data_IF_504903356364
#
_entry.id   IF_504903356364
#
_cell.length_a   1.000
_cell.length_b   1.000
_cell.length_c   1.000
_cell.angle_alpha   90.00
_cell.angle_beta   90.00
_cell.angle_gamma   90.00
#
_symmetry.space_group_name_H-M   'P 1'
#
loop_
_entity.id
_entity.type
_entity.pdbx_description
1 polymer ?
#
# COMPACT_ATOMS: atom_id res chain seq x y z
N UNK A 1 37.32 59.32 -26.05
CA UNK A 1 36.16 58.93 -25.14
C UNK A 1 35.20 57.98 -25.45
N UNK A 2 35.61 56.67 -26.41
CA UNK A 2 34.76 55.32 -26.70
C UNK A 2 35.39 54.27 -25.58
N UNK A 3 35.59 54.12 -24.70
CA UNK A 3 36.34 53.05 -23.85
C UNK A 3 35.28 52.86 -22.93
N UNK A 4 34.63 54.49 -22.06
CA UNK A 4 34.36 54.76 -20.65
C UNK A 4 32.93 54.28 -20.71
N UNK A 5 32.00 54.18 -22.06
CA UNK A 5 30.92 54.11 -22.33
C UNK A 5 30.38 52.46 -22.47
N UNK A 6 31.41 51.51 -22.91
CA UNK A 6 31.48 50.49 -23.03
C UNK A 6 31.69 49.54 -21.62
N UNK A 7 32.44 50.20 -21.03
CA UNK A 7 32.71 49.81 -19.60
C UNK A 7 31.45 49.41 -19.03
N UNK A 8 30.89 50.50 -18.79
CA UNK A 8 29.16 51.07 -18.08
C UNK A 8 28.35 50.12 -18.68
N UNK A 9 28.23 49.87 -20.01
CA UNK A 9 27.08 48.43 -20.72
C UNK A 9 27.42 46.94 -20.47
N UNK A 10 28.62 46.58 -20.18
CA UNK A 10 28.84 45.43 -19.45
C UNK A 10 28.38 45.24 -17.85
N UNK A 11 29.12 46.39 -16.87
CA UNK A 11 29.01 46.26 -15.95
C UNK A 11 27.21 46.51 -15.85
N UNK A 12 26.47 46.94 -16.22
CA UNK A 12 25.31 47.10 -16.15
C UNK A 12 24.46 46.11 -16.75
N UNK A 13 24.63 45.65 -17.55
CA UNK A 13 24.47 43.66 -18.38
C UNK A 13 24.70 42.95 -17.28
N UNK A 14 25.77 42.97 -16.93
CA UNK A 14 26.29 41.45 -16.04
C UNK A 14 25.73 41.97 -14.35
N UNK A 15 25.50 43.38 -14.19
CA UNK A 15 24.81 43.40 -13.06
C UNK A 15 23.44 42.40 -12.73
N UNK A 16 22.59 43.17 -14.09
CA UNK A 16 21.15 42.22 -14.76
C UNK A 16 21.11 41.05 -14.84
N UNK A 17 22.10 40.47 -15.00
CA UNK A 17 22.07 38.92 -15.13
C UNK A 17 22.82 38.39 -13.91
N UNK A 18 23.50 39.08 -13.39
CA UNK A 18 23.67 38.39 -11.79
C UNK A 18 22.54 38.52 -10.80
N UNK A 19 21.32 39.68 -10.99
CA UNK A 19 20.33 39.83 -9.94
C UNK A 19 19.31 38.75 -10.10
N UNK A 20 19.33 37.73 -11.09
CA UNK A 20 18.24 37.02 -11.52
C UNK A 20 18.37 35.85 -10.71
N UNK A 21 19.13 35.46 -9.90
CA UNK A 21 19.74 33.83 -9.33
C UNK A 21 19.49 33.73 -7.85
N UNK A 22 18.79 34.82 -7.79
CA UNK A 22 18.54 34.18 -5.86
C UNK A 22 17.49 35.19 -5.53
N UNK A 23 15.90 34.42 -5.85
CA UNK A 23 15.13 34.35 -4.83
C UNK A 23 14.23 33.59 -5.20
N UNK A 24 14.22 32.49 -5.43
CA UNK A 24 13.17 31.10 -5.01
C UNK A 24 13.81 30.29 -3.44
N UNK A 25 14.45 31.22 -2.79
CA UNK A 25 14.17 30.46 -1.44
C UNK A 25 12.96 30.43 -0.59
N UNK A 26 11.68 30.10 -1.60
CA UNK A 26 10.93 29.75 -1.06
C UNK A 26 11.17 28.40 -0.08
N UNK A 27 11.92 28.77 1.13
CA UNK A 27 11.86 27.46 1.92
C UNK A 27 10.14 27.60 2.97
N UNK A 28 9.31 27.12 1.73
CA UNK A 28 8.03 26.24 2.47
C UNK A 28 8.89 25.14 3.28
N UNK A 29 8.57 25.50 4.47
CA UNK A 29 8.94 24.78 5.61
C UNK A 29 8.39 23.52 5.48
N UNK A 30 9.30 22.59 4.91
CA UNK A 30 9.21 21.44 4.52
C UNK A 30 8.81 20.37 5.95
N UNK A 31 7.41 19.66 5.83
CA UNK A 31 6.95 19.26 7.24
C UNK A 31 8.00 18.09 7.36
N UNK A 32 8.33 18.33 9.00
CA UNK A 32 9.17 17.11 9.27
C UNK A 32 9.37 16.23 8.46
N UNK A 33 10.52 15.95 8.42
CA UNK A 33 10.99 14.67 7.40
C UNK A 33 10.66 13.46 8.66
N UNK A 34 9.94 12.36 8.55
CA UNK A 34 9.73 11.01 9.11
C UNK A 34 11.50 10.87 9.08
N UNK A 35 11.62 10.18 11.02
CA UNK A 35 12.35 9.14 11.32
C UNK A 35 12.16 7.89 10.00
N UNK A 36 13.01 6.89 10.49
CA UNK A 36 12.49 5.46 10.14
C UNK A 36 11.20 5.36 9.59
N UNK A 37 11.13 5.15 8.85
CA UNK A 37 9.49 5.06 8.04
C UNK A 37 9.13 3.87 8.93
N UNK A 38 8.23 3.26 8.92
CA UNK A 38 7.49 2.25 9.58
C UNK A 38 5.85 2.19 9.11
N UNK A 39 6.09 1.73 7.83
CA UNK A 39 4.53 1.44 7.18
C UNK A 39 3.42 0.75 7.53
N UNK A 40 4.10 -0.18 8.49
CA UNK A 40 2.71 -0.95 9.13
C UNK A 40 2.39 -0.29 9.90
N UNK A 41 3.49 0.33 11.22
CA UNK A 41 3.45 1.36 12.24
C UNK A 41 2.51 2.66 11.83
N UNK A 42 2.22 2.44 10.71
CA UNK A 42 1.36 4.09 9.92
C UNK A 42 -0.17 3.12 10.23
N UNK A 43 -0.32 1.81 9.03
CA UNK A 43 -1.69 1.19 9.76
C UNK A 43 -2.10 1.24 10.44
N UNK A 44 -1.80 0.62 11.51
CA UNK A 44 -1.82 -0.15 12.84
C UNK A 44 -1.91 -1.28 13.06
N UNK A 45 -2.35 -1.35 13.89
CA UNK A 45 -1.92 -3.29 15.01
C UNK A 45 -3.35 -4.01 15.29
N UNK A 46 -4.42 -3.12 14.59
CA UNK A 46 -5.95 -3.36 14.48
C UNK A 46 -6.57 -4.31 13.12
N UNK A 47 -5.35 -4.25 12.00
CA UNK A 47 -5.98 -4.72 10.69
C UNK A 47 -6.44 -6.08 10.47
N UNK A 48 -7.61 -6.67 9.82
CA UNK A 48 -7.97 -7.83 9.47
C UNK A 48 -7.08 -8.35 8.91
N UNK A 49 -6.44 -7.84 8.17
CA UNK A 49 -5.65 -8.36 6.94
C UNK A 49 -4.48 -7.26 6.78
N UNK A 50 -3.38 -7.72 6.25
CA UNK A 50 -1.84 -6.89 6.01
C UNK A 50 -1.69 -7.50 4.86
N UNK A 51 -1.16 -6.62 3.71
CA UNK A 51 -0.80 -6.89 2.64
C UNK A 51 0.58 -6.36 2.02
N UNK A 52 1.37 -6.77 2.08
CA UNK A 52 2.79 -6.48 1.63
C UNK A 52 3.34 -6.74 0.24
N UNK A 53 3.35 -5.68 -0.87
CA UNK A 53 3.55 -6.12 -2.37
C UNK A 53 4.40 -5.21 -3.23
N UNK A 54 5.79 -5.66 -3.04
CA UNK A 54 6.76 -5.08 -3.49
C UNK A 54 6.26 -4.71 -5.21
N UNK A 55 6.47 -3.61 -5.75
CA UNK A 55 5.96 -3.22 -7.33
C UNK A 55 6.54 -3.76 -8.52
N UNK A 56 8.06 -3.45 -8.00
CA UNK A 56 8.79 -3.90 -9.73
C UNK A 56 8.14 -5.08 -10.35
N UNK A 57 8.23 -6.12 -9.57
CA UNK A 57 7.30 -7.51 -10.15
C UNK A 57 6.39 -7.77 -10.68
N UNK A 58 5.45 -6.77 -9.61
CA UNK A 58 4.06 -7.02 -9.27
C UNK A 58 3.35 -5.58 -10.31
N UNK A 59 3.67 -5.01 -10.60
CA UNK A 59 2.93 -3.76 -11.29
C UNK A 59 1.42 -3.93 -11.97
N UNK A 60 2.09 -5.29 -12.74
CA UNK A 60 0.56 -5.69 -13.68
C UNK A 60 -0.73 -5.95 -12.84
N UNK A 61 -0.29 -6.67 -11.17
CA UNK A 61 -1.54 -6.48 -10.42
C UNK A 61 -2.05 -5.20 -9.65
N UNK A 62 -1.21 -4.19 -9.01
CA UNK A 62 -1.10 -3.12 -8.64
C UNK A 62 -1.83 -1.99 -9.54
N UNK A 63 -1.61 -2.47 -10.61
CA UNK A 63 -2.23 -1.17 -11.33
C UNK A 63 -3.51 -0.89 -11.90
N UNK A 64 -4.15 -2.00 -12.48
CA UNK A 64 -5.55 -2.01 -12.42
C UNK A 64 -6.12 -1.77 -11.55
N UNK A 65 -5.73 -2.50 -9.82
CA UNK A 65 -6.68 -2.23 -9.00
C UNK A 65 -6.63 -0.68 -8.23
N UNK A 66 -5.68 0.19 -8.21
CA UNK A 66 -5.61 1.62 -7.84
C UNK A 66 -5.78 2.49 -8.84
N UNK A 67 -5.79 1.73 -10.48
CA UNK A 67 -6.27 2.61 -11.51
C UNK A 67 -8.03 2.52 -11.50
N UNK A 68 -8.64 1.77 -10.57
CA UNK A 68 -10.23 1.86 -10.89
C UNK A 68 -10.10 2.51 -9.50
N UNK A 69 -9.89 3.14 -8.62
CA UNK A 69 -9.59 3.82 -7.31
C UNK A 69 -9.65 5.40 -7.62
N UNK A 70 -8.55 5.99 -8.57
CA UNK A 70 -8.26 7.00 -8.70
C UNK A 70 -7.70 7.47 -10.10
N UNK A 71 -7.74 6.29 -10.86
CA UNK A 71 -7.54 6.55 -12.55
C UNK A 71 -6.23 7.16 -12.62
N UNK A 72 -5.88 7.97 -13.75
CA UNK A 72 -4.77 8.51 -14.32
C UNK A 72 -3.40 8.97 -12.83
N UNK A 73 -4.76 9.52 -12.01
CA UNK A 73 -3.54 9.80 -11.07
C UNK A 73 -2.87 9.03 -10.01
N UNK A 74 -3.48 7.43 -9.99
CA UNK A 74 -2.61 7.00 -9.23
C UNK A 74 -1.87 6.14 -9.56
N UNK A 75 -2.12 5.93 -11.19
CA UNK A 75 -0.94 5.51 -11.94
C UNK A 75 0.21 6.03 -12.10
N UNK A 76 -0.01 7.61 -12.03
CA UNK A 76 1.27 8.44 -12.16
C UNK A 76 1.91 8.15 -10.29
N UNK A 77 1.16 8.11 -9.50
CA UNK A 77 1.84 8.06 -8.21
C UNK A 77 2.42 6.71 -8.10
N UNK A 78 1.90 5.70 -8.76
CA UNK A 78 2.46 4.05 -8.54
C UNK A 78 3.62 3.75 -9.44
N UNK A 79 3.92 4.49 -10.69
CA UNK A 79 5.16 4.71 -11.55
C UNK A 79 6.06 5.39 -10.39
N UNK A 80 5.88 5.76 -9.03
CA UNK A 80 7.00 5.98 -8.44
C UNK A 80 7.12 5.16 -6.84
N UNK A 81 6.47 4.60 -7.06
CA UNK A 81 6.26 3.64 -6.16
C UNK A 81 6.99 2.21 -5.98
N UNK A 82 7.96 1.64 -4.80
CA UNK A 82 8.65 0.59 -4.91
C UNK A 82 8.09 0.01 -4.27
N UNK A 83 6.87 -0.27 -3.14
CA UNK A 83 6.15 -0.70 -2.09
C UNK A 83 5.01 -0.11 -1.94
N UNK A 84 3.91 -1.36 -1.72
CA UNK A 84 2.86 -1.18 -1.18
C UNK A 84 2.48 -2.04 0.13
N UNK A 85 2.42 -0.97 1.36
CA UNK A 85 1.44 -1.77 2.56
C UNK A 85 0.28 -1.37 2.50
N UNK A 86 -0.58 -2.15 2.84
CA UNK A 86 -1.80 -1.91 3.55
C UNK A 86 -2.67 -2.91 4.80
N UNK A 87 -3.20 -2.31 5.10
CA UNK A 87 -3.89 -2.64 6.34
C UNK A 87 -5.74 -2.69 5.37
N UNK A 88 -6.19 -3.90 5.71
CA UNK A 88 -8.23 -4.35 5.26
C UNK A 88 -8.59 -4.34 6.57
N UNK A 89 -9.83 -3.42 6.64
CA UNK A 89 -10.06 -2.97 7.92
C UNK A 89 -11.94 -3.53 7.64
N UNK A 90 -12.39 -4.43 8.37
CA UNK A 90 -13.95 -4.76 8.26
C UNK A 90 -14.54 -4.56 9.62
N UNK A 91 -15.62 -3.93 8.70
CA UNK A 91 -17.04 -3.91 10.32
C UNK A 91 -17.84 -3.72 9.73
N UNK A 92 -19.22 -4.02 10.27
CA UNK A 92 -20.87 -4.25 9.45
C UNK A 92 -20.67 -4.54 8.25
N UNK A 93 -19.54 -5.09 7.64
CA UNK A 93 -19.65 -5.44 5.47
C UNK A 93 -19.21 -4.19 5.15
N UNK A 94 -18.51 -3.82 5.83
CA UNK A 94 -17.61 -2.39 5.30
C UNK A 94 -16.18 -2.38 5.61
N UNK A 95 -15.97 -2.46 4.30
CA UNK A 95 -14.10 -2.72 4.27
C UNK A 95 -13.74 -1.26 4.15
N UNK A 96 -12.91 -0.63 5.19
CA UNK A 96 -11.20 0.39 4.81
C UNK A 96 -10.31 -0.11 4.23
N UNK A 97 -9.74 0.13 4.03
CA UNK A 97 -8.41 0.46 3.33
C UNK A 97 -7.47 1.21 3.81
N UNK A 98 -6.53 1.19 4.59
CA UNK A 98 -5.34 1.91 4.80
C UNK A 98 -4.02 1.38 3.80
N UNK A 99 -3.56 2.49 3.30
CA UNK A 99 -2.20 2.21 2.94
C UNK A 99 -1.28 3.32 2.97
N UNK A 100 0.35 2.69 3.28
CA UNK A 100 1.07 3.23 3.66
C UNK A 100 2.56 3.00 2.23
N UNK A 101 2.78 3.32 1.50
CA UNK A 101 3.34 3.18 0.53
C UNK A 101 4.85 3.95 0.54
N UNK A 102 5.67 3.22 -0.02
CA UNK A 102 7.25 3.70 0.01
C UNK A 102 7.66 4.08 -1.82
N UNK A 103 8.30 4.76 -1.95
CA UNK A 103 9.19 5.42 -2.93
C UNK A 103 9.60 6.09 -3.07
N UNK A 104 9.68 7.36 -4.57
CA UNK A 104 10.16 8.53 -4.96
C UNK A 104 9.03 9.46 -5.15
N UNK A 105 8.85 9.98 -4.22
CA UNK A 105 7.18 10.91 -4.59
C UNK A 105 8.12 12.48 -4.86
N UNK A 106 8.85 13.28 -5.47
CA UNK A 106 9.42 14.78 -5.80
C UNK A 106 8.48 16.05 -4.91
N UNK A 107 8.99 16.37 -4.29
CA UNK A 107 8.26 17.63 -3.49
C UNK A 107 7.26 18.51 -4.62
N UNK A 108 5.92 19.24 -4.40
CA UNK A 108 5.14 19.21 -5.29
C UNK A 108 4.63 18.53 -6.27
N UNK A 109 4.58 17.45 -6.60
CA UNK A 109 3.89 16.40 -7.15
C UNK A 109 2.84 16.27 -7.04
N UNK A 110 2.24 16.01 -6.02
CA UNK A 110 0.83 16.19 -5.50
C UNK A 110 0.30 17.25 -6.57
N UNK A 111 0.55 18.35 -6.11
CA UNK A 111 -0.61 19.65 -6.57
C UNK A 111 -0.66 19.49 -8.44
N UNK A 112 0.22 18.21 -8.91
CA UNK A 112 0.53 18.41 -10.57
C UNK A 112 -0.53 17.44 -10.64
N UNK A 113 -0.59 16.19 -9.80
CA UNK A 113 -1.61 14.76 -9.92
C UNK A 113 -3.14 14.99 -9.52
N UNK A 114 -3.36 15.32 -8.14
CA UNK A 114 -4.20 15.77 -7.89
C UNK A 114 -5.10 16.80 -7.90
N UNK A 115 -5.33 17.06 -9.07
CA UNK A 115 -6.20 18.43 -9.24
C UNK A 115 -7.39 18.17 -9.14
N UNK A 116 -8.30 19.18 -8.78
CA UNK A 116 -9.97 19.89 -8.80
C UNK A 116 -10.65 19.16 -10.11
N UNK A 117 -9.97 19.64 -11.42
CA UNK A 117 -10.72 18.75 -12.15
C UNK A 117 -11.27 17.34 -12.51
N UNK A 118 -10.07 16.49 -11.26
CA UNK A 118 -9.90 14.83 -11.62
C UNK A 118 -11.00 15.07 -10.36
N UNK A 119 -11.57 15.59 -9.79
CA UNK A 119 -12.43 15.61 -8.39
C UNK A 119 -11.62 15.20 -6.92
N UNK A 120 -10.74 15.50 -6.85
CA UNK A 120 -9.25 15.79 -6.33
C UNK A 120 -9.71 17.04 -5.01
N UNK A 121 -9.65 17.18 -3.72
CA UNK A 121 -10.21 17.87 -2.92
C UNK A 121 -8.81 18.32 -1.78
N UNK A 122 -8.45 19.36 -2.59
CA UNK A 122 -6.92 19.88 -1.78
C UNK A 122 -7.12 20.50 0.30
N UNK A 123 -6.95 19.44 0.99
CA UNK A 123 -7.14 20.15 2.73
C UNK A 123 -5.88 19.82 3.08
N UNK A 124 -5.87 20.72 4.22
CA UNK A 124 -4.20 20.86 5.00
C UNK A 124 -4.83 20.43 6.34
N UNK A 125 -4.05 19.41 7.15
CA UNK A 125 -4.00 19.33 8.71
C UNK A 125 -3.48 20.40 9.54
N UNK A 126 -4.11 20.03 10.48
CA UNK A 126 -3.00 21.15 11.47
C UNK A 126 -1.28 21.41 11.67
N UNK A 127 -1.14 20.18 11.04
CA UNK A 127 0.46 19.98 11.02
C UNK A 127 1.30 20.38 9.52
N UNK A 128 -0.18 21.10 8.82
CA UNK A 128 0.56 21.47 7.57
C UNK A 128 1.02 20.37 6.17
N UNK A 129 0.28 18.98 6.97
CA UNK A 129 0.85 17.97 5.79
C UNK A 129 -0.59 18.43 4.80
N UNK A 130 -0.42 18.61 3.47
CA UNK A 130 -1.45 17.99 2.15
C UNK A 130 -1.78 16.75 2.20
N UNK A 131 -3.59 17.13 2.04
CA UNK A 131 -3.86 15.91 1.62
C UNK A 131 -4.61 16.04 0.68
N UNK A 132 -5.60 15.19 0.01
CA UNK A 132 -6.45 15.10 -1.34
C UNK A 132 -7.86 14.07 -0.77
N UNK A 133 -8.67 14.61 -0.86
CA UNK A 133 -10.05 14.01 -1.02
C UNK A 133 -10.72 13.95 -2.30
N UNK A 134 -11.35 12.46 -2.28
CA UNK A 134 -12.44 12.29 -3.15
C UNK A 134 -13.65 11.94 -2.18
N UNK A 135 -14.69 11.28 -3.06
CA UNK A 135 -15.87 10.80 -2.21
C UNK A 135 -15.61 9.12 -1.51
N UNK A 136 -14.53 8.63 -1.64
CA UNK A 136 -14.62 7.39 -1.02
C UNK A 136 -12.82 7.46 -0.48
N UNK A 137 -12.16 7.88 -0.85
CA UNK A 137 -10.69 7.83 -0.88
C UNK A 137 -10.00 9.53 -0.76
N UNK A 138 -8.98 9.35 0.38
CA UNK A 138 -8.20 10.74 0.85
C UNK A 138 -6.82 9.85 0.41
N UNK A 139 -5.89 10.74 0.27
CA UNK A 139 -4.69 10.37 -0.81
C UNK A 139 -3.55 11.71 0.35
N UNK A 140 -2.49 11.65 0.37
CA UNK A 140 -1.00 12.38 1.08
C UNK A 140 -0.16 11.58 0.68
N UNK A 141 0.97 12.82 0.24
CA UNK A 141 2.33 12.51 -0.11
C UNK A 141 3.20 13.48 1.08
N UNK A 142 3.08 12.69 2.68
CA UNK A 142 3.13 13.85 3.28
C UNK A 142 4.89 13.79 4.01
N UNK A 143 5.74 13.13 2.80
CA UNK A 143 7.17 13.08 2.81
C UNK A 143 7.68 12.75 1.18
N UNK A 144 8.96 13.10 0.32
CA UNK A 144 9.22 12.43 -0.63
C UNK A 144 9.65 11.01 -0.69
N UNK A 145 9.16 10.37 0.32
CA UNK A 145 9.76 9.24 0.57
C UNK A 145 7.95 8.60 1.10
N UNK A 146 7.16 8.85 1.14
CA UNK A 146 5.83 7.95 1.58
C UNK A 146 4.92 8.64 0.75
N UNK A 147 4.08 7.59 0.55
CA UNK A 147 2.31 8.08 0.08
C UNK A 147 1.48 7.48 0.91
N UNK A 148 0.52 7.78 1.79
CA UNK A 148 -0.51 7.70 2.70
C UNK A 148 -2.16 7.82 1.68
N UNK A 149 -2.90 6.64 1.83
CA UNK A 149 -4.08 6.72 1.46
C UNK A 149 -4.68 5.79 2.27
N UNK A 150 -6.02 6.57 2.06
CA UNK A 150 -7.19 5.72 3.35
C UNK A 150 -8.34 5.89 2.38
N UNK A 151 -9.05 4.80 2.14
CA UNK A 151 -10.16 4.29 1.34
C UNK A 151 -11.15 3.29 1.93
N UNK A 152 -12.66 4.21 1.86
CA UNK A 152 -13.65 3.40 2.32
C UNK A 152 -14.74 4.07 2.76
N UNK A 153 -16.03 4.07 3.59
CA UNK A 153 -16.74 4.88 4.00
C UNK A 153 -16.69 5.86 4.46
N UNK A 154 -18.05 6.74 4.25
CA UNK A 154 -17.20 8.02 5.27
C UNK A 154 -17.12 8.61 6.39
N UNK A 155 -17.39 7.01 6.99
CA UNK A 155 -16.61 7.11 8.48
C UNK A 155 -15.37 6.19 8.36
N UNK A 156 -14.76 6.21 7.50
CA UNK A 156 -13.12 5.67 7.38
C UNK A 156 -12.82 6.73 7.85
N UNK A 157 -11.04 5.89 8.12
CA UNK A 157 -9.96 6.62 9.06
C UNK A 157 -9.93 7.80 8.69
N UNK A 158 -9.50 8.98 9.44
CA UNK A 158 -9.55 10.31 9.09
C UNK A 158 -7.96 10.66 8.56
N UNK A 159 -7.87 11.20 7.72
CA UNK A 159 -6.77 11.35 6.92
C UNK A 159 -5.68 12.08 8.01
N UNK A 160 -5.49 13.08 8.87
CA UNK A 160 -5.10 13.61 9.71
C UNK A 160 -4.70 13.05 10.98
N UNK A 161 -5.53 12.19 11.38
CA UNK A 161 -5.18 11.26 12.36
C UNK A 161 -4.39 9.91 11.82
N UNK A 162 -4.55 9.34 10.57
CA UNK A 162 -3.31 8.75 9.94
C UNK A 162 -1.92 9.33 10.11
N UNK A 163 -2.35 10.82 9.16
CA UNK A 163 -1.04 11.19 9.24
C UNK A 163 -0.10 11.64 10.72
N UNK A 164 -0.71 11.86 12.06
CA UNK A 164 -0.43 11.90 13.23
C UNK A 164 0.55 10.78 13.69
N UNK A 165 0.49 9.57 13.21
CA UNK A 165 0.96 8.17 13.40
C UNK A 165 2.35 8.35 12.80
N UNK A 166 2.70 9.33 11.97
CA UNK A 166 4.24 9.57 11.34
C UNK A 166 5.07 9.92 12.33
N UNK A 167 4.81 10.57 13.74
CA UNK A 167 5.30 10.69 14.66
C UNK A 167 5.48 9.88 15.90
N UNK A 168 4.01 8.73 15.95
CA UNK A 168 3.98 7.45 17.01
C UNK A 168 3.69 6.46 16.08
N UNK A 169 4.19 5.30 15.44
CA UNK A 169 3.78 4.44 14.74
C UNK A 169 3.10 3.08 15.80
N UNK A 170 1.99 2.65 15.45
CA UNK A 170 1.41 1.54 16.33
C UNK A 170 2.07 0.08 15.65
N UNK A 171 2.66 -0.42 16.00
CA UNK A 171 3.37 -1.59 15.05
C UNK A 171 2.62 -3.03 15.62
N UNK A 172 2.25 -3.84 14.62
CA UNK A 172 1.78 -5.04 14.19
C UNK A 172 2.45 -5.81 14.71
N UNK A 173 1.91 -6.96 15.60
CA UNK A 173 2.96 -8.27 15.95
C UNK A 173 2.81 -9.19 14.31
N UNK A 174 3.86 -9.54 13.80
CA UNK A 174 3.92 -10.28 12.61
C UNK A 174 4.36 -11.09 13.04
N UNK A 175 4.33 -12.48 12.26
CA UNK A 175 5.66 -13.94 11.97
C UNK A 175 6.95 -13.65 11.90
N UNK A 176 7.72 -14.54 12.57
CA UNK A 176 8.99 -13.86 11.65
C UNK A 176 9.55 -14.51 10.31
N UNK A 177 8.56 -15.18 9.74
CA UNK A 177 8.23 -15.66 7.83
C UNK A 177 7.84 -14.14 7.53
N UNK A 178 6.33 -13.46 7.78
CA UNK A 178 6.24 -12.13 7.38
C UNK A 178 6.98 -11.13 7.62
N UNK A 179 7.81 -10.99 8.59
CA UNK A 179 8.64 -9.91 9.24
C UNK A 179 9.88 -10.07 8.25
N UNK A 180 10.30 -11.38 7.85
CA UNK A 180 11.61 -11.62 7.33
C UNK A 180 11.66 -11.24 5.79
N UNK A 181 10.14 -11.28 5.07
CA UNK A 181 9.76 -11.25 3.55
C UNK A 181 10.34 -9.77 3.73
N UNK A 182 9.18 -8.90 4.65
CA UNK A 182 9.46 -6.88 4.32
C UNK A 182 10.42 -6.81 4.20
N UNK A 183 11.41 -7.15 5.00
CA UNK A 183 13.14 -6.43 5.09
C UNK A 183 13.91 -7.61 4.21
N UNK A 184 13.54 -8.29 3.82
CA UNK A 184 14.42 -9.03 2.73
C UNK A 184 15.08 -8.57 1.22
N UNK A 185 14.22 -7.70 0.96
CA UNK A 185 14.05 -6.89 -0.53
C UNK A 185 13.56 -8.31 -1.79
N UNK A 186 12.77 -9.20 -1.16
CA UNK A 186 12.04 -10.05 -2.10
C UNK A 186 11.01 -9.32 -3.17
N UNK A 187 10.80 -10.03 -3.93
CA UNK A 187 9.52 -9.18 -4.87
C UNK A 187 8.57 -10.30 -4.74
N UNK A 188 8.09 -11.12 -3.80
CA UNK A 188 6.88 -11.56 -3.47
C UNK A 188 6.20 -11.16 -2.32
N UNK A 189 4.47 -11.56 -2.81
CA UNK A 189 3.69 -10.60 -2.02
C UNK A 189 3.52 -11.55 -1.04
N UNK A 190 3.32 -10.74 0.10
CA UNK A 190 2.93 -11.15 1.28
C UNK A 190 1.20 -10.72 2.00
N UNK A 191 0.75 -11.62 2.31
CA UNK A 191 -0.62 -11.58 2.78
C UNK A 191 -0.36 -11.99 4.18
N UNK A 192 -1.04 -11.03 5.64
CA UNK A 192 -0.99 -11.71 6.69
C UNK A 192 -2.03 -10.99 7.54
N UNK A 193 -3.18 -12.65 7.80
CA UNK A 193 -4.63 -12.19 8.48
C UNK A 193 -4.77 -12.21 9.58
N UNK A 194 -5.05 -11.65 10.30
CA UNK A 194 -5.50 -11.66 11.79
C UNK A 194 -6.81 -12.20 12.14
N UNK A 195 -8.02 -12.12 11.20
CA UNK A 195 -8.95 -12.76 11.35
C UNK A 195 -9.47 -13.57 10.37
N UNK A 196 -9.46 -15.05 10.74
CA UNK A 196 -9.37 -16.06 9.60
C UNK A 196 -10.52 -16.47 9.09
N UNK A 197 -12.08 -15.78 9.84
CA UNK A 197 -12.79 -16.08 9.24
C UNK A 197 -13.51 -14.94 7.86
N UNK A 198 -12.84 -13.67 8.17
CA UNK A 198 -12.88 -12.86 6.79
C UNK A 198 -12.65 -13.59 5.74
N UNK A 199 -11.06 -14.05 5.89
CA UNK A 199 -10.47 -14.36 4.68
C UNK A 199 -11.23 -15.73 4.00
N UNK A 200 -11.55 -16.33 4.97
CA UNK A 200 -12.07 -18.10 4.48
C UNK A 200 -13.65 -17.79 3.77
N UNK A 201 -14.26 -16.38 4.39
CA UNK A 201 -15.66 -16.06 3.92
C UNK A 201 -15.27 -15.27 2.61
N UNK A 202 -14.59 -14.45 2.54
CA UNK A 202 -14.34 -13.08 1.35
C UNK A 202 -13.60 -13.61 0.22
N UNK A 203 -12.55 -14.20 0.57
CA UNK A 203 -11.01 -14.54 -0.27
C UNK A 203 -11.75 -16.18 -0.67
N UNK A 204 -11.76 -17.19 0.13
CA UNK A 204 -12.20 -18.51 -0.12
C UNK A 204 -13.50 -18.59 -0.71
N UNK A 205 -14.37 -17.49 0.13
CA UNK A 205 -15.85 -18.09 -0.76
C UNK A 205 -16.44 -18.96 0.27
N UNK A 206 -16.31 -19.03 1.80
CA UNK A 206 -16.82 -20.56 2.43
C UNK A 206 -16.79 -19.82 3.95
N UNK A 207 -17.84 -19.61 3.92
CA UNK A 207 -18.10 -20.12 5.81
C UNK A 207 -18.27 -20.99 6.75
N UNK A 208 -17.53 -21.33 7.11
CA UNK A 208 -17.42 -22.81 7.87
C UNK A 208 -17.41 -22.46 9.50
N UNK A 209 -17.67 -21.34 9.55
CA UNK A 209 -17.89 -21.05 11.28
C UNK A 209 -16.59 -21.82 12.00
N UNK A 210 -15.53 -22.14 11.67
CA UNK A 210 -14.56 -23.01 12.19
C UNK A 210 -13.25 -21.98 12.66
N UNK A 211 -12.98 -22.63 13.79
CA UNK A 211 -12.05 -21.34 14.62
C UNK A 211 -10.68 -21.88 14.33
N UNK A 212 -10.57 -20.50 13.22
CA UNK A 212 -9.23 -20.16 12.70
C UNK A 212 -8.13 -19.07 13.03
N UNK A 213 -7.09 -19.94 13.32
CA UNK A 213 -6.32 -18.63 13.96
C UNK A 213 -5.35 -17.34 12.31
N UNK A 214 -4.16 -17.89 12.36
CA UNK A 214 -3.81 -16.89 11.58
C UNK A 214 -3.65 -17.24 10.52
N UNK A 215 -3.47 -16.65 9.41
CA UNK A 215 -3.30 -17.14 7.80
C UNK A 215 -2.52 -16.16 7.21
N UNK A 216 -1.18 -17.32 6.44
CA UNK A 216 -0.33 -16.55 5.87
C UNK A 216 -0.59 -17.07 4.53
N UNK A 217 -0.12 -16.05 3.45
CA UNK A 217 0.13 -16.44 1.72
C UNK A 217 0.82 -15.50 1.05
N UNK A 218 1.74 -16.03 0.25
CA UNK A 218 2.83 -15.70 0.17
C UNK A 218 2.57 -16.30 -1.66
N UNK A 219 3.23 -15.07 -2.47
CA UNK A 219 2.74 -15.11 -3.93
C UNK A 219 3.68 -14.84 -4.71
N UNK A 220 4.24 -15.93 -5.33
CA UNK A 220 5.50 -15.63 -5.78
C UNK A 220 5.35 -15.68 -7.51
N UNK A 221 6.21 -14.82 -8.59
CA UNK A 221 5.54 -14.79 -9.86
C UNK A 221 6.16 -16.21 -10.38
N UNK A 222 5.32 -17.02 -10.62
CA UNK A 222 5.38 -18.01 -11.47
C UNK A 222 6.76 -18.07 -12.41
N UNK A 223 7.64 -18.75 -12.63
CA UNK A 223 8.89 -18.53 -13.44
C UNK A 223 8.56 -19.16 -14.71
N UNK A 224 7.88 -20.66 -14.90
CA UNK A 224 7.48 -21.14 -16.32
C UNK A 224 6.23 -20.57 -16.97
N UNK A 225 5.40 -20.21 -16.36
CA UNK A 225 4.53 -19.89 -16.88
C UNK A 225 4.18 -17.93 -16.61
N UNK A 226 4.22 -17.57 -17.56
CA UNK A 226 3.52 -16.37 -17.82
C UNK A 226 2.33 -16.30 -17.28
N UNK A 227 2.19 -14.98 -16.48
CA UNK A 227 0.88 -13.88 -15.74
C UNK A 227 0.21 -15.33 -14.49
N UNK A 228 1.13 -16.21 -14.17
CA UNK A 228 0.65 -16.45 -13.07
C UNK A 228 1.91 -16.52 -11.67
N UNK A 229 1.04 -17.10 -10.61
CA UNK A 229 2.07 -17.01 -9.19
C UNK A 229 1.79 -18.24 -8.65
N UNK A 230 2.64 -18.75 -8.28
CA UNK A 230 2.74 -19.82 -7.32
C UNK A 230 2.48 -18.87 -6.19
N UNK A 231 1.41 -19.78 -5.05
CA UNK A 231 1.16 -19.60 -4.06
C UNK A 231 1.35 -20.35 -2.87
N UNK A 232 2.38 -20.19 -1.74
CA UNK A 232 1.93 -20.97 -0.42
C UNK A 232 0.93 -20.22 0.90
N UNK A 233 -0.11 -21.01 1.27
CA UNK A 233 -1.26 -20.71 1.85
C UNK A 233 -0.77 -21.60 3.45
N UNK A 234 -1.00 -20.98 4.54
CA UNK A 234 -0.22 -21.32 5.71
C UNK A 234 -1.54 -20.94 6.23
N UNK A 235 -2.59 -22.50 7.36
CA UNK A 235 -3.48 -21.67 7.76
C UNK A 235 -3.59 -22.65 9.10
N UNK A 236 -3.25 -21.41 10.12
CA UNK A 236 -3.48 -21.87 11.82
C UNK A 236 -4.57 -22.01 12.34
N UNK A 237 -4.96 -23.06 13.33
CA UNK A 237 -6.42 -23.25 13.75
C UNK A 237 -6.40 -23.65 15.41
N UNK A 238 -7.04 -23.35 15.86
CA UNK A 238 -7.56 -23.86 17.64
C UNK A 238 -6.68 -25.31 17.91
N UNK A 239 -7.02 -26.14 17.24
CA UNK A 239 -7.16 -27.41 17.24
C UNK A 239 -6.81 -28.14 16.25
N UNK A 240 -6.56 -29.56 16.35
CA UNK A 240 -5.90 -30.41 15.11
C UNK A 240 -7.39 -30.83 14.46
N UNK A 241 -8.29 -31.07 15.40
CA UNK A 241 -9.65 -31.48 14.74
C UNK A 241 -9.93 -30.73 13.65
N UNK A 242 -10.20 -29.18 13.52
CA UNK A 242 -10.24 -27.73 12.99
C UNK A 242 -9.42 -28.00 11.89
N UNK A 243 -8.04 -28.46 12.30
CA UNK A 243 -6.89 -28.43 11.16
C UNK A 243 -7.62 -29.73 9.76
N UNK A 244 -7.82 -30.80 10.46
CA UNK A 244 -8.05 -31.76 10.09
C UNK A 244 -9.59 -31.61 8.92
N UNK A 245 -10.86 -31.00 9.35
CA UNK A 245 -11.61 -30.70 8.80
C UNK A 245 -11.60 -29.72 7.56
N UNK A 246 -10.81 -28.72 7.60
CA UNK A 246 -10.31 -28.12 6.82
C UNK A 246 -9.16 -28.53 5.96
N UNK A 247 -8.27 -29.75 6.14
CA UNK A 247 -7.36 -30.18 5.47
C UNK A 247 -8.70 -31.13 4.32
N UNK A 248 -9.91 -31.66 4.49
CA UNK A 248 -10.80 -32.75 3.84
C UNK A 248 -11.58 -31.77 2.95
N UNK A 249 -12.14 -30.06 3.28
CA UNK A 249 -12.58 -29.51 2.85
C UNK A 249 -11.52 -29.03 1.55
N UNK A 250 -10.23 -28.49 1.99
CA UNK A 250 -9.55 -27.79 0.58
C UNK A 250 -8.82 -29.19 -0.38
N UNK A 251 -9.08 -30.34 0.29
CA UNK A 251 -8.59 -31.73 -0.34
C UNK A 251 -9.91 -31.96 -1.71
N UNK A 252 -11.42 -32.03 -1.21
CA UNK A 252 -12.15 -31.89 -2.17
C UNK A 252 -12.45 -30.74 -3.23
N UNK A 253 -12.84 -29.85 -2.05
CA UNK A 253 -13.35 -28.46 -3.07
C UNK A 253 -11.95 -27.88 -4.16
N UNK A 254 -10.99 -27.44 -3.35
CA UNK A 254 -9.83 -27.08 -4.14
C UNK A 254 -8.99 -28.20 -4.79
N UNK A 255 -9.05 -29.57 -4.90
CA UNK A 255 -8.61 -30.46 -5.27
C UNK A 255 -6.45 -30.00 -4.79
N UNK A 256 -6.47 -29.29 -3.46
CA UNK A 256 -5.07 -28.98 -3.30
C UNK A 256 -4.70 -30.19 -2.63
N UNK A 257 -2.82 -30.00 -2.72
CA UNK A 257 -2.29 -31.12 -1.99
C UNK A 257 -2.68 -30.22 -0.74
N UNK A 258 -2.40 -31.05 0.63
CA UNK A 258 -2.50 -30.33 1.57
C UNK A 258 -1.80 -31.21 2.95
N UNK A 259 -0.69 -30.44 3.46
CA UNK A 259 0.05 -31.04 4.86
C UNK A 259 -0.59 -30.38 5.90
N UNK A 260 -0.36 -31.13 7.17
CA UNK A 260 -0.86 -31.08 8.13
C UNK A 260 0.09 -30.89 9.13
N UNK A 261 0.69 -30.12 9.26
CA UNK A 261 1.66 -29.91 10.65
C UNK A 261 1.17 -29.68 12.28
N UNK A 262 0.87 -30.97 13.12
CA UNK A 262 0.25 -30.35 14.03
C UNK A 262 -1.45 -29.58 13.81
N UNK A 263 -1.27 -28.38 14.53
CA UNK A 263 -3.04 -27.73 14.36
C UNK A 263 -2.68 -26.11 13.12
N UNK A 264 -2.04 -26.71 12.14
CA UNK A 264 -1.50 -26.04 11.09
C UNK A 264 -1.77 -26.56 9.92
N UNK A 265 -2.23 -25.95 8.74
CA UNK A 265 -2.35 -26.85 7.16
C UNK A 265 -1.38 -26.24 6.49
N UNK A 266 -1.47 -26.56 5.87
CA UNK A 266 0.48 -26.15 4.68
C UNK A 266 -0.05 -26.78 3.34
N UNK A 267 -0.37 -25.64 2.26
CA UNK A 267 0.20 -25.86 0.75
C UNK A 267 0.57 -25.17 0.06
N UNK A 268 1.60 -25.47 -0.97
CA UNK A 268 2.36 -25.14 -1.21
C UNK A 268 2.75 -24.65 -3.23
N UNK A 269 3.59 -24.20 -3.69
CA UNK A 269 3.77 -23.89 -4.99
C UNK A 269 2.07 -24.56 -5.68
N UNK A 270 1.26 -24.06 -5.47
CA UNK A 270 -0.18 -23.90 -6.07
C UNK A 270 -0.06 -22.61 -7.06
N UNK A 271 -0.35 -23.10 -8.69
CA UNK A 271 -0.46 -21.97 -9.68
C UNK A 271 -1.97 -21.17 -9.15
N UNK A 272 -2.15 -19.79 -9.43
CA UNK A 272 -2.97 -18.78 -9.44
C UNK A 272 -2.85 -17.67 -10.28
N UNK A 273 -3.57 -17.15 -11.35
CA UNK A 273 -3.57 -16.50 -12.42
C UNK A 273 -3.47 -15.06 -11.92
N UNK A 274 -2.75 -14.50 -12.67
CA UNK A 274 -3.11 -12.75 -12.26
C UNK A 274 -4.23 -11.94 -12.33
N UNK A 275 -4.58 -12.56 -13.51
CA UNK A 275 -6.44 -12.10 -13.32
C UNK A 275 -6.79 -12.31 -11.83
N UNK A 276 -7.08 -13.76 -11.66
CA UNK A 276 -7.61 -14.17 -10.19
C UNK A 276 -6.85 -13.38 -9.20
N UNK A 277 -6.14 -13.07 -8.85
CA UNK A 277 -5.56 -12.15 -8.01
C UNK A 277 -5.86 -11.02 -7.90
N UNK A 278 -6.21 -10.01 -9.20
CA UNK A 278 -6.68 -8.85 -9.11
C UNK A 278 -8.08 -8.67 -9.01
N UNK A 279 -8.92 -9.87 -9.35
CA UNK A 279 -10.06 -10.18 -8.94
C UNK A 279 -10.79 -10.21 -7.47
N UNK A 280 -9.99 -10.82 -6.78
CA UNK A 280 -10.13 -11.28 -5.42
C UNK A 280 -9.55 -10.60 -4.78
N UNK A 281 -8.22 -9.60 -4.83
CA UNK A 281 -8.23 -8.00 -4.45
C UNK A 281 -9.36 -6.55 -4.47
N UNK A 282 -10.20 -6.69 -5.77
CA UNK A 282 -10.76 -5.75 -6.21
C UNK A 282 -12.11 -5.91 -5.34
N UNK A 283 -12.33 -7.43 -5.20
CA UNK A 283 -14.03 -7.36 -4.04
C UNK A 283 -13.54 -7.47 -2.92
N UNK A 284 -12.23 -7.23 -2.45
CA UNK A 284 -11.96 -5.89 -1.04
C UNK A 284 -12.54 -4.84 -0.96
N UNK A 285 -12.08 -4.43 -2.33
CA UNK A 285 -12.63 -2.63 -2.59
C UNK A 285 -14.26 -2.15 -2.98
N UNK A 286 -15.18 -3.15 -2.79
CA UNK A 286 -16.54 -2.87 -2.96
C UNK A 286 -17.00 -1.34 -2.43
N UNK A 287 -16.76 -0.29 -3.26
CA UNK A 287 -17.47 0.94 -3.41
C UNK A 287 -17.64 1.78 -5.01
#
# INVERSE_FOLDING_TARGET
MNGRLELKRIIRNTLAALSFVLVFASCKTAPPLPGVVRPFGMIGDDADMYIYMPIEKNKKIAEPILTSVGGESMKQALSRTTAVYSGVFVKDRLTEIRICSTGKYPYGMTDSIFKKKNGWEPKKTKEKYKYYKSSYVDISIPSPQIACLVMGPDNRQNMEVFLGKLSKPEEAMFSERFGTLVNSGSQDIGIFVTNGDFFLGQIIGVQLGLPVGVIEMYLKKNPEVENEYLYDLSIETKNVMTASLLKLFFKKQLKADVRLEENKLIIENRSVTESRIIEIIKSLYNY
#
